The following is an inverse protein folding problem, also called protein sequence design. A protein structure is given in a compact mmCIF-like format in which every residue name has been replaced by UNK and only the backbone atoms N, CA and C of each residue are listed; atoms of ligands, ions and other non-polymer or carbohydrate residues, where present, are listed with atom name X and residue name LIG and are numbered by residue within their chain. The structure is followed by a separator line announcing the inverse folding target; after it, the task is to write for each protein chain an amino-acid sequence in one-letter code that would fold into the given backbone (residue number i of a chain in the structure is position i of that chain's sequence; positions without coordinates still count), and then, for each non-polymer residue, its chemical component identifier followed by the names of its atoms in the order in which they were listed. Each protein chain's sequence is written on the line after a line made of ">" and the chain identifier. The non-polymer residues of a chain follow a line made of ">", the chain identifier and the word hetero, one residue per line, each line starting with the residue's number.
data_IF_242400083966
#
_entry.id   IF_242400083966
#
_cell.length_a   1.000
_cell.length_b   1.000
_cell.length_c   1.000
_cell.angle_alpha   90.00
_cell.angle_beta   90.00
_cell.angle_gamma   90.00
#
_symmetry.space_group_name_H-M   'P 1'
#
loop_
_entity.id
_entity.type
_entity.pdbx_description
1 polymer ?
#
# COMPACT_ATOMS: atom_id res chain seq x y z
N UNK A 1 -3.66 0.79 19.19
CA UNK A 1 -3.96 0.36 17.52
C UNK A 1 -3.10 1.27 17.25
N UNK A 2 -2.95 0.35 15.83
CA UNK A 2 -2.10 1.31 14.96
C UNK A 2 -2.70 0.50 13.47
N UNK A 3 -2.89 1.84 12.57
CA UNK A 3 -3.36 1.68 11.58
C UNK A 3 -2.61 2.08 10.74
N UNK A 4 -2.59 0.96 9.19
CA UNK A 4 -1.44 1.53 7.79
C UNK A 4 -2.27 1.96 6.78
N UNK A 5 -2.08 3.32 6.58
CA UNK A 5 -2.82 3.55 5.56
C UNK A 5 -1.63 3.85 4.06
N UNK A 6 -2.42 3.71 3.12
CA UNK A 6 -0.98 3.41 1.90
C UNK A 6 -2.47 4.32 0.44
N UNK A 7 -1.33 4.77 -0.68
CA UNK A 7 -2.08 4.99 -1.39
C UNK A 7 -1.32 5.29 -2.99
N UNK A 8 -1.53 5.80 -4.13
CA UNK A 8 -0.54 6.22 -5.32
C UNK A 8 0.35 5.25 -5.71
N UNK A 9 0.00 3.88 -6.28
CA UNK A 9 0.63 2.89 -6.68
C UNK A 9 0.85 2.62 -7.07
N UNK A 10 -0.39 3.51 -8.39
CA UNK A 10 -0.20 3.52 -9.76
C UNK A 10 0.29 2.14 -10.69
N UNK A 11 -0.15 1.19 -10.95
CA UNK A 11 0.07 -0.22 -10.76
C UNK A 11 1.84 0.04 -11.12
N UNK A 12 2.55 0.25 -9.48
CA UNK A 12 3.75 0.09 -9.93
C UNK A 12 4.04 -1.48 -8.59
N UNK A 13 3.98 -2.53 -9.22
CA UNK A 13 4.18 -3.70 -8.50
C UNK A 13 5.74 -3.54 -7.47
N UNK A 14 7.04 -3.54 -7.68
CA UNK A 14 7.96 -3.23 -6.98
C UNK A 14 7.58 -2.34 -5.68
N UNK A 15 7.05 -1.50 -5.41
CA UNK A 15 6.21 -0.19 -4.58
C UNK A 15 5.37 -1.10 -3.77
N UNK A 16 4.43 -1.12 -4.88
CA UNK A 16 3.32 -2.70 -3.44
C UNK A 16 3.94 -3.25 -2.93
N UNK A 17 4.63 -4.56 -3.54
CA UNK A 17 5.70 -5.63 -2.47
C UNK A 17 6.40 -4.33 -1.68
N UNK A 18 7.54 -3.98 -1.78
CA UNK A 18 7.67 -3.35 -0.99
C UNK A 18 6.87 -2.82 0.43
N UNK A 19 5.94 -2.06 0.25
CA UNK A 19 4.77 -1.78 1.26
C UNK A 19 4.29 -2.20 1.57
N UNK A 20 3.66 -3.85 1.02
CA UNK A 20 3.52 -4.62 1.89
C UNK A 20 4.18 -5.04 2.80
N UNK A 21 5.48 -5.90 1.99
CA UNK A 21 6.39 -6.04 3.11
C UNK A 21 7.04 -5.87 4.55
N UNK A 22 6.93 -4.25 4.26
CA UNK A 22 6.86 -3.52 5.59
C UNK A 22 6.08 -3.34 6.41
N UNK A 23 4.49 -3.65 5.81
CA UNK A 23 3.61 -3.23 6.50
C UNK A 23 2.86 -4.83 7.55
N UNK A 24 3.85 -5.57 6.89
CA UNK A 24 3.68 -7.78 7.53
C UNK A 24 4.64 -7.27 8.78
N UNK A 25 5.68 -6.55 8.43
CA UNK A 25 6.73 -6.24 9.33
C UNK A 25 6.53 -6.04 10.81
N UNK A 26 5.61 -4.66 10.94
CA UNK A 26 5.49 -3.84 11.88
C UNK A 26 3.82 -3.97 12.39
N UNK A 27 2.97 -5.05 11.61
CA UNK A 27 1.51 -5.85 12.24
C UNK A 27 0.46 -4.80 12.25
N UNK A 28 0.21 -3.75 11.94
CA UNK A 28 -1.21 -2.93 11.94
C UNK A 28 -2.07 -3.54 12.46
N UNK A 29 -3.00 -3.19 13.03
CA UNK A 29 -4.01 -3.83 13.32
C UNK A 29 -5.26 -3.62 12.24
N UNK A 30 -5.04 -2.47 11.22
CA UNK A 30 -5.91 -2.60 10.22
C UNK A 30 -5.09 -1.64 9.00
N UNK A 31 -5.47 -2.08 7.84
CA UNK A 31 -4.47 -2.15 7.05
C UNK A 31 -5.44 -1.72 5.89
N UNK A 32 -5.73 0.04 5.60
CA UNK A 32 -6.74 0.62 4.06
C UNK A 32 -5.92 1.17 2.97
N UNK A 33 -6.04 0.85 2.08
CA UNK A 33 -5.80 1.51 0.48
C UNK A 33 -6.54 2.39 0.81
N UNK A 34 -6.66 3.92 0.08
CA UNK A 34 -7.01 5.06 -0.14
C UNK A 34 -7.14 5.26 -1.91
N UNK A 35 -6.71 4.50 -2.63
CA UNK A 35 -7.19 4.60 -4.12
C UNK A 35 -5.76 4.72 -4.85
N UNK A 36 -6.04 4.39 -6.63
CA UNK A 36 -5.01 5.05 -6.98
C UNK A 36 -3.84 3.95 -7.15
N UNK A 37 -4.69 2.44 -6.61
CA UNK A 37 -3.50 0.89 -6.81
C UNK A 37 -2.99 1.10 -8.20
N UNK A 38 -4.04 1.16 -9.11
CA UNK A 38 -4.15 0.98 -10.88
C UNK A 38 -4.01 2.25 -11.71
N UNK A 39 -3.60 2.35 -13.03
CA UNK A 39 -3.52 2.86 -14.09
C UNK A 39 -1.90 3.59 -14.18
N UNK A 40 -1.86 3.19 -15.60
CA UNK A 40 -0.89 3.87 -16.10
C UNK A 40 -1.39 4.98 -17.17
N UNK A 41 -1.22 6.33 -16.91
CA UNK A 41 -1.24 7.99 -17.17
C UNK A 41 -2.16 7.20 -18.58
N UNK A 42 -3.32 7.31 -18.81
CA UNK A 42 -4.32 7.68 -19.80
C UNK A 42 -4.90 8.74 -19.50
#
# INVERSE_FOLDING_TARGET
>A
MRIALFSDIHANLPALEACLEDMDRRRPDAIFCLGDLVGYNI
#
